data_IF_570050051446
#
_entry.id   IF_570050051446
#
_cell.length_a   1.000
_cell.length_b   1.000
_cell.length_c   1.000
_cell.angle_alpha   90.00
_cell.angle_beta   90.00
_cell.angle_gamma   90.00
#
_symmetry.space_group_name_H-M   'P 1'
#
loop_
_entity.id
_entity.type
_entity.pdbx_description
1 polymer ?
#
# COMPACT_ATOMS: atom_id res chain seq x y z
N UNK A 1 9.43 13.72 5.07
CA UNK A 1 8.84 12.61 4.50
C UNK A 1 7.91 12.13 3.39
N UNK A 2 7.87 12.15 2.31
CA UNK A 2 6.37 12.37 1.65
C UNK A 2 6.36 11.14 0.74
N UNK A 3 5.33 10.57 1.08
CA UNK A 3 4.85 9.56 0.10
C UNK A 3 3.26 9.99 -1.32
N UNK A 4 3.78 9.58 -2.13
CA UNK A 4 3.03 9.81 -3.19
C UNK A 4 2.33 8.71 -3.71
N UNK A 5 0.99 8.33 -3.76
CA UNK A 5 -0.15 7.14 -3.95
C UNK A 5 -0.46 8.02 -5.40
N UNK A 6 0.35 7.29 -6.39
CA UNK A 6 -0.63 7.86 -8.31
C UNK A 6 -1.15 6.32 -8.53
N UNK A 7 -2.20 6.01 -9.14
CA UNK A 7 -2.53 5.60 -10.04
C UNK A 7 -2.53 6.28 -11.53
N UNK A 8 -1.80 5.89 -12.71
CA UNK A 8 -1.82 6.62 -13.69
C UNK A 8 -1.97 4.63 -14.91
N UNK A 9 -3.23 5.46 -15.37
CA UNK A 9 -3.60 4.17 -15.96
C UNK A 9 -3.95 4.33 -17.75
N UNK A 10 -2.89 4.65 -18.64
CA UNK A 10 -3.44 4.27 -20.12
C UNK A 10 -3.20 3.24 -20.54
N UNK A 11 -4.34 2.77 -20.83
CA UNK A 11 -4.75 1.42 -21.00
C UNK A 11 -5.22 1.41 -22.06
N UNK A 12 -4.95 0.54 -23.08
CA UNK A 12 -6.10 0.26 -24.77
C UNK A 12 -7.67 -0.39 -24.32
N UNK A 13 -8.15 0.16 -25.53
CA UNK A 13 -9.38 -0.50 -24.45
C UNK A 13 -10.03 -2.13 -24.62
N UNK A 14 -9.10 -2.96 -25.17
CA UNK A 14 -9.39 -4.32 -25.18
C UNK A 14 -8.75 -4.92 -23.33
N UNK A 15 -8.05 -4.17 -22.79
CA UNK A 15 -7.90 -4.84 -21.47
C UNK A 15 -8.40 -4.27 -20.08
N UNK A 16 -9.09 -3.25 -20.76
CA UNK A 16 -10.02 -2.59 -19.78
C UNK A 16 -11.07 -3.38 -19.04
N UNK A 17 -11.97 -4.34 -19.25
CA UNK A 17 -13.08 -5.13 -18.82
C UNK A 17 -11.94 -5.85 -17.97
N UNK A 18 -11.18 -6.62 -18.24
CA UNK A 18 -10.44 -7.43 -17.24
C UNK A 18 -9.90 -6.96 -16.45
N UNK A 19 -9.05 -6.16 -16.21
CA UNK A 19 -8.60 -4.99 -15.31
C UNK A 19 -9.55 -4.40 -14.79
N UNK A 20 -10.62 -4.10 -15.00
CA UNK A 20 -12.04 -3.94 -13.79
C UNK A 20 -12.42 -4.63 -13.15
N UNK A 21 -12.71 -6.02 -13.01
CA UNK A 21 -12.67 -7.23 -12.34
C UNK A 21 -11.51 -7.15 -11.56
N UNK A 22 -10.79 -6.70 -11.35
CA UNK A 22 -9.40 -7.12 -10.64
C UNK A 22 -9.18 -5.59 -9.77
N UNK A 23 -9.72 -4.28 -10.27
CA UNK A 23 -9.39 -2.97 -9.57
C UNK A 23 -9.95 -3.06 -8.23
N UNK A 24 -11.42 -3.64 -7.97
CA UNK A 24 -11.64 -3.81 -6.79
C UNK A 24 -11.63 -4.78 -5.67
N UNK A 25 -10.24 -5.75 -5.94
CA UNK A 25 -10.16 -6.86 -5.27
C UNK A 25 -8.71 -7.05 -5.05
N UNK A 26 -8.98 -6.65 -3.60
CA UNK A 26 -7.27 -6.93 -3.21
C UNK A 26 -6.52 -8.54 -3.81
N UNK A 27 -5.21 -8.56 -4.45
CA UNK A 27 -4.93 -9.36 -4.87
C UNK A 27 -4.04 -10.46 -4.05
N UNK A 28 -3.35 -9.78 -3.17
CA UNK A 28 -2.08 -9.75 -2.37
C UNK A 28 -2.03 -9.15 -1.10
N UNK A 29 -1.82 -9.32 0.18
CA UNK A 29 -2.02 -8.51 1.74
C UNK A 29 -0.28 -8.50 1.38
N UNK A 30 0.80 -8.89 0.92
CA UNK A 30 1.88 -8.67 1.30
C UNK A 30 3.15 -9.38 -0.09
N UNK A 31 4.19 -8.43 -0.27
CA UNK A 31 5.41 -9.12 -0.67
C UNK A 31 6.04 -9.99 0.00
N UNK A 32 6.57 -10.76 -0.54
CA UNK A 32 7.43 -11.95 0.19
C UNK A 32 9.02 -11.64 -0.15
N UNK A 33 8.98 -10.78 -1.17
CA UNK A 33 10.45 -10.28 -1.32
C UNK A 33 10.73 -9.74 0.15
N UNK A 34 12.73 -9.41 0.43
CA UNK A 34 13.18 -8.66 1.42
C UNK A 34 13.55 -7.74 0.93
N UNK A 35 12.88 -6.78 1.80
CA UNK A 35 13.06 -5.03 1.34
C UNK A 35 14.69 -4.40 1.12
N UNK A 36 15.21 -5.58 2.41
CA UNK A 36 16.67 -5.71 2.67
C UNK A 36 17.39 -5.22 1.61
N UNK A 37 17.26 -5.30 0.62
CA UNK A 37 18.18 -5.95 -0.63
C UNK A 37 18.07 -4.18 -1.14
N UNK A 38 16.82 -3.65 -1.60
CA UNK A 38 16.24 -2.20 -2.31
C UNK A 38 16.98 -0.74 -0.85
N UNK A 39 16.63 -1.53 0.30
CA UNK A 39 17.16 -0.43 1.24
C UNK A 39 18.70 -0.17 1.24
N UNK A 40 19.03 -1.28 1.35
CA UNK A 40 20.88 -1.71 1.30
C UNK A 40 21.39 -0.47 -0.33
N UNK A 41 20.75 -0.62 -1.57
CA UNK A 41 20.81 -0.26 -2.60
C UNK A 41 20.22 1.27 -2.45
N UNK A 42 19.60 1.62 -1.84
CA UNK A 42 19.03 3.21 -1.94
C UNK A 42 19.87 3.86 -1.23
N UNK A 43 20.50 3.30 0.04
CA UNK A 43 21.08 3.78 1.05
C UNK A 43 22.19 3.95 0.50
N UNK A 44 23.02 3.47 -0.94
CA UNK A 44 24.22 4.33 -1.27
C UNK A 44 23.96 5.23 -2.47
N UNK A 45 22.69 5.81 -2.40
CA UNK A 45 22.46 6.60 -3.58
C UNK A 45 22.90 8.17 -2.66
N UNK A 46 23.76 8.85 -3.45
CA UNK A 46 24.43 9.90 -2.71
C UNK A 46 23.65 11.75 -2.42
N UNK A 47 22.68 11.56 -3.27
CA UNK A 47 21.54 12.60 -3.35
C UNK A 47 20.11 12.04 -2.88
N UNK A 48 19.34 13.45 -2.79
CA UNK A 48 17.99 13.10 -2.48
C UNK A 48 17.71 12.68 -3.90
N UNK A 49 16.83 11.59 -3.43
CA UNK A 49 16.26 10.52 -4.77
C UNK A 49 14.56 10.83 -4.73
N UNK A 50 13.94 10.48 -6.40
CA UNK A 50 12.99 10.10 -5.89
C UNK A 50 12.96 9.04 -6.67
N UNK A 51 11.77 7.85 -6.02
CA UNK A 51 12.19 6.50 -6.40
C UNK A 51 10.46 5.77 -6.79
N UNK A 52 10.34 5.56 -7.49
CA UNK A 52 9.38 4.58 -8.51
C UNK A 52 9.53 3.28 -8.26
N UNK A 53 8.09 2.81 -7.37
CA UNK A 53 7.94 1.70 -6.99
C UNK A 53 6.48 0.98 -7.79
N UNK A 54 6.57 -0.58 -7.58
CA UNK A 54 5.40 -0.89 -7.48
C UNK A 54 4.65 -1.67 -6.17
N UNK A 55 3.29 -0.43 -5.89
CA UNK A 55 2.66 -0.61 -4.62
C UNK A 55 2.45 -2.14 -4.27
N UNK A 56 2.37 -2.95 -4.65
CA UNK A 56 1.66 -4.16 -4.58
C UNK A 56 1.42 -4.53 -3.31
N UNK A 57 1.47 -5.45 -2.08
CA UNK A 57 1.33 -5.30 -0.83
C UNK A 57 2.10 -3.93 0.27
N UNK A 58 2.79 -3.41 -0.66
CA UNK A 58 3.06 -2.24 0.47
C UNK A 58 4.27 -2.26 0.92
N UNK A 59 4.95 -3.38 1.14
CA UNK A 59 6.15 -3.91 1.96
C UNK A 59 7.53 -3.08 1.48
N UNK A 60 7.70 -3.33 -0.06
CA UNK A 60 8.82 -2.29 -0.11
C UNK A 60 8.53 -0.86 -0.28
N UNK A 61 7.27 -0.60 -0.53
CA UNK A 61 6.68 1.09 -0.95
C UNK A 61 7.51 1.33 0.72
N UNK A 62 6.41 0.94 1.78
CA UNK A 62 6.75 1.48 3.43
C UNK A 62 8.14 1.17 3.74
N UNK A 63 8.80 0.65 3.57
CA UNK A 63 9.94 0.28 3.85
C UNK A 63 10.90 1.14 3.27
N UNK A 64 11.18 1.23 2.05
CA UNK A 64 11.61 2.44 1.25
C UNK A 64 11.37 4.20 2.13
N UNK A 65 10.36 4.14 2.65
CA UNK A 65 10.00 5.44 3.59
C UNK A 65 10.92 5.70 4.60
N UNK A 66 11.52 4.78 4.80
CA UNK A 66 12.63 4.89 6.48
C UNK A 66 13.87 5.46 5.98
N UNK A 67 14.25 5.97 4.37
CA UNK A 67 14.96 6.55 4.30
C UNK A 67 15.22 7.67 4.02
N UNK A 68 15.28 8.87 4.70
CA UNK A 68 15.22 10.20 4.74
C UNK A 68 14.85 11.04 3.56
N UNK A 69 16.37 10.64 2.62
CA UNK A 69 16.50 11.59 1.70
C UNK A 69 15.85 10.95 0.23
N UNK A 70 15.06 10.07 0.79
CA UNK A 70 13.96 9.74 -0.40
C UNK A 70 12.58 10.11 -0.55
N UNK A 71 11.91 10.18 -1.47
CA UNK A 71 10.42 10.18 -2.22
C UNK A 71 9.93 9.20 -2.41
N UNK A 72 9.07 8.72 -2.36
CA UNK A 72 8.28 7.18 -2.69
C UNK A 72 7.46 7.46 -3.32
N UNK A 73 7.31 7.30 -4.96
CA UNK A 73 6.44 7.24 -5.55
C UNK A 73 5.72 5.43 -5.63
N UNK A 74 4.48 5.38 -5.33
CA UNK A 74 4.00 4.06 -5.31
C UNK A 74 2.82 3.54 -6.65
N UNK A 75 3.54 2.75 -7.31
CA UNK A 75 1.93 3.29 -8.56
C UNK A 75 1.55 1.31 -8.61
N UNK A 76 0.28 0.87 -8.80
CA UNK A 76 0.10 0.13 -9.44
C UNK A 76 -1.16 0.08 -10.52
N UNK A 77 -1.95 -0.92 -11.08
CA UNK A 77 -2.48 -0.64 -11.92
C UNK A 77 -3.60 -1.12 -10.92
N UNK A 78 -3.62 -1.75 -9.81
CA UNK A 78 -4.92 -2.45 -9.38
C UNK A 78 -5.45 -1.16 -8.49
N UNK A 79 -6.48 -0.75 -8.07
CA UNK A 79 -6.86 0.73 -7.15
C UNK A 79 -6.97 -0.44 -5.57
N UNK A 80 -7.40 -1.36 -5.48
CA UNK A 80 -7.32 -1.98 -4.41
C UNK A 80 -5.82 -2.01 -3.88
N UNK A 81 -4.73 -2.30 -4.20
CA UNK A 81 -3.36 -2.66 -4.13
C UNK A 81 -3.32 -1.16 -3.78
N UNK A 82 -3.58 -0.19 -4.35
CA UNK A 82 -2.89 1.44 -3.58
C UNK A 82 -3.77 1.72 -2.96
N UNK A 83 -5.70 1.14 -2.24
CA UNK A 83 -5.92 1.57 -0.80
C UNK A 83 -5.18 0.91 -0.44
N UNK A 84 -4.93 -0.46 -0.40
CA UNK A 84 -4.35 -1.26 0.99
C UNK A 84 -2.94 -0.54 1.40
N UNK A 85 -1.85 0.18 0.05
CA UNK A 85 -0.61 0.80 0.78
C UNK A 85 -1.55 1.83 1.47
N UNK A 86 -1.95 2.83 1.20
CA UNK A 86 -2.65 3.90 1.92
C UNK A 86 -3.18 3.22 3.37
N UNK A 87 -3.89 2.69 3.63
CA UNK A 87 -4.32 1.77 4.86
C UNK A 87 -3.44 1.53 5.64
N UNK A 88 -2.31 0.91 5.00
CA UNK A 88 -0.88 0.43 5.88
C UNK A 88 0.00 1.72 6.60
N UNK A 89 0.01 2.38 5.77
CA UNK A 89 0.15 3.43 5.97
C UNK A 89 -0.10 4.85 6.93
N UNK A 90 -1.25 4.97 6.92
CA UNK A 90 -2.19 5.32 7.66
C UNK A 90 -2.07 4.63 9.29
N UNK A 91 -2.17 3.15 9.33
CA UNK A 91 -1.99 2.52 10.80
C UNK A 91 -0.51 2.79 10.90
N UNK A 92 0.43 2.45 10.10
CA UNK A 92 2.04 2.82 10.76
C UNK A 92 1.86 4.25 11.49
N UNK A 93 1.51 5.25 10.45
CA UNK A 93 1.62 6.55 11.16
C UNK A 93 1.17 7.25 12.20
N UNK A 94 -0.36 6.41 12.71
CA UNK A 94 -1.31 7.08 13.35
C UNK A 94 -1.04 5.92 14.56
N UNK A 95 -1.15 4.90 14.20
CA UNK A 95 -1.25 4.03 15.61
C UNK A 95 -0.37 3.11 15.67
N UNK A 96 1.07 3.40 14.82
CA UNK A 96 2.45 2.91 15.00
C UNK A 96 2.24 1.48 14.57
N UNK A 97 3.68 0.99 15.08
CA UNK A 97 3.84 -0.30 14.17
C UNK A 97 3.24 -1.84 14.93
N UNK A 98 3.30 -1.60 16.10
CA UNK A 98 2.38 -2.82 16.93
C UNK A 98 1.33 -2.89 16.27
N UNK A 99 0.17 -2.20 16.07
CA UNK A 99 -1.15 -1.81 15.63
C UNK A 99 -1.05 -2.39 14.13
N UNK A 100 -0.34 -1.74 13.31
CA UNK A 100 -0.14 -2.11 11.97
C UNK A 100 0.25 -3.74 11.85
N UNK A 101 1.03 -3.98 12.57
CA UNK A 101 1.31 -5.75 12.31
C UNK A 101 0.22 -5.80 13.11
N UNK A 102 -0.63 -5.93 13.91
CA UNK A 102 -1.83 -6.55 14.02
C UNK A 102 -2.77 -6.72 12.91
N UNK A 103 -3.09 -6.22 12.62
CA UNK A 103 -3.84 -5.46 11.24
C UNK A 103 -3.64 -6.58 10.32
N UNK A 104 -2.34 -7.05 9.96
CA UNK A 104 -1.74 -7.58 9.27
C UNK A 104 -2.04 -9.25 9.07
N UNK A 105 -1.96 -9.43 10.65
CA UNK A 105 -2.19 -11.24 10.84
C UNK A 105 -3.42 -11.13 11.39
N UNK A 106 -4.39 -10.25 11.92
CA UNK A 106 -5.38 -10.52 12.97
C UNK A 106 -6.82 -9.90 12.19
N UNK A 107 -7.66 -9.70 13.15
CA UNK A 107 -8.93 -9.10 12.49
C UNK A 107 -8.65 -7.24 12.45
N UNK A 108 -8.32 -6.76 11.41
CA UNK A 108 -7.78 -5.31 11.27
C UNK A 108 -9.25 -4.56 11.36
N UNK A 109 -10.64 -5.33 11.31
CA UNK A 109 -11.69 -3.93 10.95
C UNK A 109 -11.96 -3.08 12.38
N UNK A 110 -11.49 -3.25 13.58
CA UNK A 110 -11.59 -2.28 15.11
C UNK A 110 -10.25 -1.48 14.63
N UNK A 111 -9.11 -1.88 13.87
CA UNK A 111 -8.17 -0.66 13.70
C UNK A 111 -8.34 -0.07 12.58
N UNK A 112 -8.56 -0.37 10.76
CA UNK A 112 -9.94 -0.15 9.95
C UNK A 112 -10.37 1.49 10.48
N UNK A 113 -11.14 0.47 11.73
CA UNK A 113 -12.51 1.81 11.96
C UNK A 113 -11.60 3.71 12.57
N UNK A 114 -10.57 3.41 13.18
CA UNK A 114 -9.84 4.26 13.80
C UNK A 114 -9.78 5.41 12.59
N UNK A 115 -8.59 4.95 11.21
CA UNK A 115 -7.82 5.27 10.62
C UNK A 115 -8.59 5.57 8.99
N UNK A 116 -9.96 5.01 9.14
CA UNK A 116 -10.47 5.27 7.81
C UNK A 116 -11.11 6.49 7.54
N UNK A 117 -11.00 7.57 8.03
CA UNK A 117 -11.29 8.79 8.13
C UNK A 117 -10.22 9.66 7.48
N UNK A 118 -8.72 9.26 7.75
CA UNK A 118 -7.43 9.40 7.14
C UNK A 118 -7.42 9.08 5.63
N UNK A 119 -8.24 8.24 5.16
CA UNK A 119 -7.83 7.74 3.90
C UNK A 119 -8.50 8.48 2.90
N UNK A 120 -8.07 8.43 1.84
CA UNK A 120 -8.75 8.92 0.66
C UNK A 120 -9.99 8.43 0.48
N UNK A 121 -11.00 9.22 -0.30
CA UNK A 121 -12.64 8.80 -0.37
C UNK A 121 -12.82 7.60 -1.17
N UNK A 122 -11.88 7.36 -2.07
CA UNK A 122 -11.34 6.14 -2.76
C UNK A 122 -11.00 4.79 -2.20
N UNK A 123 -10.05 5.15 -1.30
CA UNK A 123 -9.45 4.13 -0.88
C UNK A 123 -10.08 3.40 0.26
N UNK A 124 -10.99 4.41 1.08
CA UNK A 124 -12.09 4.02 2.24
C UNK A 124 -12.80 2.87 1.56
N UNK A 125 -13.59 3.86 0.59
CA UNK A 125 -14.65 2.87 -0.53
C UNK A 125 -14.55 1.52 -0.84
N UNK A 126 -13.10 1.65 -1.19
CA UNK A 126 -12.95 0.11 -1.54
C UNK A 126 -12.26 -0.63 -0.77
N UNK A 127 -11.98 -0.01 0.19
CA UNK A 127 -11.08 -1.05 1.61
C UNK A 127 -12.72 -1.36 3.10
N UNK A 128 -13.56 -0.49 2.72
CA UNK A 128 -14.91 -0.72 3.39
C UNK A 128 -15.85 -2.04 2.64
N UNK A 129 -15.62 -2.14 1.14
CA UNK A 129 -15.96 -3.34 0.61
C UNK A 129 -14.97 -4.93 0.52
N UNK A 130 -13.52 -4.61 1.62
CA UNK A 130 -12.99 -6.06 1.61
C UNK A 130 -13.24 -6.38 2.76
N UNK A 131 -14.54 -6.56 3.46
CA UNK A 131 -14.82 -7.39 4.83
C UNK A 131 -14.28 -8.10 5.34
N UNK A 132 -13.93 -9.37 4.33
CA UNK A 132 -13.51 -10.89 4.57
C UNK A 132 -11.85 -10.37 4.98
N UNK A 133 -11.33 -9.74 3.86
CA UNK A 133 -9.66 -9.68 4.09
C UNK A 133 -9.48 -8.88 5.59
N UNK A 134 -10.19 -7.82 5.71
CA UNK A 134 -10.02 -6.96 6.99
C UNK A 134 -10.44 -7.65 8.25
N UNK A 135 -11.30 -8.80 8.25
CA UNK A 135 -11.23 -9.97 9.22
C UNK A 135 -10.52 -11.07 9.32
N UNK A 136 -9.65 -11.87 8.67
CA UNK A 136 -9.12 -12.46 8.42
C UNK A 136 -7.31 -12.03 8.60
N UNK A 137 -7.56 -10.77 8.47
CA UNK A 137 -6.07 -9.81 8.41
C UNK A 137 -5.37 -9.01 6.97
N UNK A 138 -4.67 -8.18 6.90
CA UNK A 138 -4.29 -8.02 5.48
C UNK A 138 -3.51 -8.63 4.45
N UNK A 139 -2.57 -8.67 5.37
CA UNK A 139 -1.81 -10.30 4.81
C UNK A 139 -1.85 -11.40 4.25
N UNK A 140 -3.66 -11.83 4.46
CA UNK A 140 -3.91 -12.95 3.91
C UNK A 140 -4.54 -13.26 2.73
#
# INVERSE_FOLDING_TARGET
>A
MELTLKMEVEVEQRSKRELFHTQGRLMFGQVREDAAVDLFLVKQLQSPSRLFVIASGGCTALSLLTVESCRVDALDISQAQIALVELKAALLKHLGFVAAKEACIGDARGLFAQVSALLSPQAKAIMDAQGESLKSGLNN
#
